data_IF_655633700788
#
_entry.id   IF_655633700788
#
_cell.length_a   1.000
_cell.length_b   1.000
_cell.length_c   1.000
_cell.angle_alpha   90.00
_cell.angle_beta   90.00
_cell.angle_gamma   90.00
#
_symmetry.space_group_name_H-M   'P 1'
#
loop_
_entity.id
_entity.type
_entity.pdbx_description
1 polymer ?
#
# COMPACT_ATOMS: atom_id res chain seq x y z
N UNK A 1 -6.39 28.70 -13.83
CA UNK A 1 -5.69 27.72 -13.18
C UNK A 1 -5.07 26.38 -13.78
N UNK A 2 -4.52 26.32 -14.88
CA UNK A 2 -3.90 25.58 -15.84
C UNK A 2 -3.84 24.35 -14.21
N UNK A 3 -4.30 23.09 -14.31
CA UNK A 3 -3.80 21.77 -13.13
C UNK A 3 -2.50 21.45 -14.18
N UNK A 4 -1.08 22.00 -13.47
CA UNK A 4 0.09 21.99 -13.80
C UNK A 4 0.78 20.53 -13.63
N UNK A 5 0.62 20.18 -14.64
CA UNK A 5 1.54 18.50 -14.20
C UNK A 5 2.83 18.75 -13.62
N UNK A 6 3.03 18.85 -12.16
CA UNK A 6 3.87 19.06 -11.67
C UNK A 6 4.91 17.43 -11.39
N UNK A 7 5.81 17.27 -12.02
CA UNK A 7 6.89 16.46 -12.03
C UNK A 7 7.97 16.75 -10.72
N UNK A 8 7.77 16.04 -10.02
CA UNK A 8 9.03 16.34 -8.83
C UNK A 8 10.46 16.43 -9.58
N UNK A 9 11.32 17.09 -9.03
CA UNK A 9 12.16 17.18 -9.66
C UNK A 9 13.55 15.85 -9.36
N UNK A 10 12.38 15.47 -7.98
CA UNK A 10 13.55 14.20 -7.60
C UNK A 10 12.93 13.21 -8.36
N UNK A 11 12.68 12.92 -9.18
CA UNK A 11 11.95 11.43 -9.91
C UNK A 11 13.24 10.60 -9.50
N UNK A 12 12.92 8.95 -9.58
CA UNK A 12 11.55 8.46 -9.80
C UNK A 12 10.81 8.41 -8.38
N UNK A 13 11.30 9.29 -7.55
CA UNK A 13 10.24 9.58 -6.20
C UNK A 13 8.60 9.91 -6.40
N UNK A 14 7.97 9.31 -5.78
CA UNK A 14 6.87 10.52 -6.31
C UNK A 14 5.66 10.70 -7.22
N UNK A 15 6.59 10.25 -8.80
CA UNK A 15 6.36 10.52 -10.12
C UNK A 15 5.61 9.35 -10.55
N UNK A 16 4.86 8.09 -10.07
CA UNK A 16 4.26 7.38 -10.63
C UNK A 16 2.68 7.60 -10.17
N UNK A 17 1.95 7.84 -11.05
CA UNK A 17 0.50 7.75 -11.65
C UNK A 17 -0.67 6.86 -12.03
N UNK A 18 -0.90 6.36 -10.97
CA UNK A 18 -1.79 5.46 -11.13
C UNK A 18 -3.06 5.36 -10.37
N UNK A 19 -4.68 5.09 -11.38
CA UNK A 19 -5.67 4.60 -10.24
C UNK A 19 -5.26 3.54 -9.53
N UNK A 20 -6.66 3.95 -8.53
CA UNK A 20 -6.80 2.50 -7.43
C UNK A 20 -6.59 0.86 -8.29
N UNK A 21 -7.27 0.63 -9.33
CA UNK A 21 -7.58 -0.85 -10.19
C UNK A 21 -5.68 -0.95 -10.28
N UNK A 22 -4.71 -0.20 -10.72
CA UNK A 22 -3.68 -0.51 -11.62
C UNK A 22 -3.20 -0.79 -10.00
N UNK A 23 -2.79 -0.11 -9.26
CA UNK A 23 -2.32 -0.56 -7.84
C UNK A 23 -2.76 -1.76 -6.74
N UNK A 24 -4.35 -2.13 -7.02
CA UNK A 24 -4.83 -3.16 -6.61
C UNK A 24 -3.95 -4.10 -7.59
N UNK A 25 -3.71 -4.30 -8.88
CA UNK A 25 -2.81 -5.19 -9.45
C UNK A 25 -1.31 -5.52 -9.27
N UNK A 26 -0.75 -4.45 -8.98
CA UNK A 26 0.54 -4.42 -8.39
C UNK A 26 0.58 -4.91 -6.93
N UNK A 27 -0.35 -4.88 -6.13
CA UNK A 27 -0.87 -5.63 -5.01
C UNK A 27 -0.62 -6.64 -4.79
N UNK A 28 -1.98 -7.31 -5.88
CA UNK A 28 -2.21 -8.79 -6.08
C UNK A 28 -0.87 -9.37 -6.44
N UNK A 29 -0.27 -9.13 -7.87
CA UNK A 29 1.11 -9.10 -7.74
C UNK A 29 2.33 -9.56 -6.78
N UNK A 30 2.21 -9.04 -5.89
CA UNK A 30 2.88 -9.28 -4.64
C UNK A 30 2.47 -10.07 -3.69
N UNK A 31 0.93 -10.06 -3.43
CA UNK A 31 0.27 -11.10 -2.40
C UNK A 31 0.23 -12.64 -3.27
N UNK A 32 0.78 -12.62 -4.41
CA UNK A 32 0.90 -14.26 -5.10
C UNK A 32 2.54 -14.17 -5.36
N UNK A 33 3.42 -13.76 -4.69
CA UNK A 33 4.65 -13.99 -4.67
C UNK A 33 5.52 -14.08 -5.80
N UNK A 34 4.78 -12.93 -6.82
CA UNK A 34 5.33 -12.18 -7.91
C UNK A 34 4.72 -12.76 -9.01
N UNK A 35 3.36 -13.48 -8.69
CA UNK A 35 2.71 -13.86 -10.11
C UNK A 35 1.55 -12.90 -10.18
N UNK A 36 1.01 -12.89 -11.38
CA UNK A 36 -0.16 -12.26 -12.02
C UNK A 36 -0.29 -12.61 -13.32
N UNK A 37 -1.54 -12.79 -13.61
CA UNK A 37 -2.05 -13.28 -15.00
C UNK A 37 -1.53 -14.78 -15.04
N UNK A 38 -1.07 -15.63 -14.38
CA UNK A 38 -0.86 -16.52 -14.95
C UNK A 38 0.77 -16.39 -15.29
N UNK A 39 1.41 -15.33 -15.32
CA UNK A 39 2.72 -14.89 -15.82
C UNK A 39 3.56 -14.59 -14.63
N UNK A 40 5.00 -14.64 -14.42
CA UNK A 40 5.54 -14.05 -13.06
C UNK A 40 6.61 -13.13 -13.89
N UNK A 41 6.34 -12.30 -12.92
CA UNK A 41 6.95 -10.69 -12.70
C UNK A 41 7.60 -10.68 -12.49
N UNK A 42 7.76 -11.10 -10.75
CA UNK A 42 9.17 -11.48 -10.20
C UNK A 42 9.73 -12.69 -9.86
N UNK A 43 10.86 -13.69 -9.39
CA UNK A 43 11.14 -14.29 -8.92
C UNK A 43 10.39 -14.68 -7.55
N UNK A 44 10.04 -15.78 -7.25
CA UNK A 44 9.13 -15.58 -5.72
C UNK A 44 10.30 -15.20 -5.15
N UNK A 45 11.51 -15.92 -4.77
CA UNK A 45 12.56 -15.53 -3.78
C UNK A 45 12.68 -14.09 -3.89
N UNK A 46 12.80 -12.79 -5.00
CA UNK A 46 12.98 -12.09 -4.64
C UNK A 46 11.90 -11.11 -4.21
N UNK A 47 10.79 -11.61 -4.65
CA UNK A 47 9.44 -11.29 -4.02
C UNK A 47 9.16 -11.47 -2.53
N UNK A 48 9.53 -12.71 -2.31
CA UNK A 48 9.92 -13.13 -0.48
C UNK A 48 10.62 -12.13 0.61
N UNK A 49 11.75 -11.74 -0.60
CA UNK A 49 12.89 -10.89 0.14
C UNK A 49 12.27 -9.68 0.33
N UNK A 50 11.61 -8.93 -0.78
CA UNK A 50 10.90 -7.61 -0.87
C UNK A 50 10.20 -7.50 0.39
N UNK A 51 9.40 -8.36 0.95
CA UNK A 51 8.35 -8.02 1.86
C UNK A 51 9.31 -8.83 3.27
N UNK A 52 9.88 -9.52 3.03
CA UNK A 52 10.88 -9.38 4.30
C UNK A 52 12.06 -8.80 5.14
N UNK A 53 11.41 -8.53 6.61
CA UNK A 53 11.54 -7.23 7.18
C UNK A 53 13.01 -7.20 7.54
N UNK A 54 13.41 -5.89 7.27
CA UNK A 54 15.04 -6.00 6.81
C UNK A 54 15.53 -4.96 8.24
N UNK A 55 14.83 -4.15 8.50
CA UNK A 55 14.81 -2.99 9.42
C UNK A 55 13.99 -3.43 10.66
N UNK A 56 14.09 -3.92 11.82
CA UNK A 56 13.57 -4.33 12.44
C UNK A 56 12.72 -3.35 13.35
N UNK A 57 13.44 -2.22 13.51
CA UNK A 57 12.59 -0.77 14.12
C UNK A 57 11.98 -0.30 13.47
N UNK A 58 11.86 -0.07 11.82
CA UNK A 58 11.44 0.40 11.49
C UNK A 58 9.98 -0.34 10.86
N UNK A 59 9.81 -2.20 10.58
CA UNK A 59 8.73 -2.99 9.93
C UNK A 59 9.25 -2.56 8.72
N UNK A 60 10.39 -2.05 8.06
CA UNK A 60 10.73 -2.72 6.71
C UNK A 60 11.26 -3.37 6.11
N UNK A 61 10.95 -3.82 4.92
CA UNK A 61 11.57 -4.86 3.94
C UNK A 61 12.34 -3.72 3.23
N UNK A 62 12.41 -4.33 1.85
CA UNK A 62 13.15 -3.44 1.14
C UNK A 62 12.22 -2.35 0.21
N UNK A 63 11.11 -2.56 0.01
CA UNK A 63 10.22 -1.32 -0.38
C UNK A 63 8.89 -1.33 -0.18
N UNK A 64 8.49 -2.26 1.23
CA UNK A 64 7.03 -2.75 1.63
C UNK A 64 7.00 -2.80 3.33
N UNK A 65 6.32 -1.74 4.09
CA UNK A 65 5.82 -1.96 5.38
C UNK A 65 5.23 -3.05 5.89
N UNK A 66 5.26 -3.53 7.06
CA UNK A 66 4.98 -5.03 7.53
C UNK A 66 4.30 -4.12 8.98
N UNK A 67 2.98 -4.38 8.91
CA UNK A 67 2.68 -3.20 10.45
C UNK A 67 1.07 -4.16 10.89
N UNK A 68 1.36 -4.17 12.32
CA UNK A 68 -0.11 -4.51 12.78
C UNK A 68 -1.16 -3.49 13.30
N UNK A 69 -0.54 -2.69 12.80
CA UNK A 69 -1.39 -0.77 13.52
C UNK A 69 -2.59 -0.93 12.44
N UNK A 70 -2.88 -1.22 11.38
CA UNK A 70 -4.11 -1.17 10.34
C UNK A 70 -5.39 -1.94 10.58
N UNK A 71 -5.72 -3.11 10.96
CA UNK A 71 -6.31 -3.97 11.15
C UNK A 71 -6.26 -4.68 12.15
N UNK A 72 -6.59 -5.02 13.25
CA UNK A 72 -6.76 -5.38 14.58
C UNK A 72 -6.59 -6.90 14.44
N UNK A 73 -4.92 -7.72 15.09
CA UNK A 73 -4.87 -9.22 14.75
C UNK A 73 -4.51 -9.29 13.23
N UNK A 74 -3.93 -8.32 12.25
CA UNK A 74 -3.54 -9.15 11.19
C UNK A 74 -2.06 -8.29 11.14
N UNK A 75 -1.32 -9.15 10.25
CA UNK A 75 0.10 -8.47 9.81
C UNK A 75 -0.22 -7.96 8.52
N UNK A 76 -0.03 -6.96 7.91
CA UNK A 76 -0.06 -6.32 7.14
C UNK A 76 0.73 -5.78 6.09
N UNK A 77 0.60 -6.33 4.92
CA UNK A 77 2.30 -6.00 4.34
C UNK A 77 2.14 -4.33 3.06
N UNK A 78 2.46 -3.76 2.94
CA UNK A 78 2.10 -2.37 2.05
C UNK A 78 3.09 -0.89 2.00
N UNK A 79 2.03 -0.16 1.33
CA UNK A 79 2.83 1.02 1.51
C UNK A 79 2.10 2.47 1.44
N UNK A 80 2.24 3.51 1.97
CA UNK A 80 1.66 4.64 2.24
C UNK A 80 2.04 5.55 1.27
N UNK A 81 1.33 6.41 0.62
CA UNK A 81 1.84 7.74 -0.03
C UNK A 81 0.83 8.83 0.28
N UNK A 82 2.00 10.02 0.70
CA UNK A 82 1.28 11.40 0.77
C UNK A 82 1.80 12.62 0.23
N UNK A 83 1.55 13.00 -0.48
CA UNK A 83 2.03 14.41 -1.16
C UNK A 83 1.11 15.50 -1.74
N UNK A 84 1.28 16.89 -1.26
CA UNK A 84 0.21 17.52 -2.29
C UNK A 84 -0.82 17.50 -1.82
N UNK A 85 -1.45 17.26 -0.51
CA UNK A 85 -2.97 17.01 -0.24
C UNK A 85 -3.52 15.68 -0.81
N UNK A 86 -2.70 14.69 -1.67
CA UNK A 86 -3.04 13.32 -2.16
C UNK A 86 -2.66 12.29 -1.23
N UNK A 87 -3.69 11.49 -0.39
CA UNK A 87 -3.22 10.01 1.00
C UNK A 87 -3.55 9.11 -0.16
N UNK A 88 -2.45 8.15 0.00
CA UNK A 88 -3.08 6.79 -0.74
C UNK A 88 -1.89 5.63 0.39
N UNK A 89 -2.85 4.31 0.38
CA UNK A 89 -1.92 3.31 0.65
C UNK A 89 -2.76 2.06 -0.15
N UNK A 90 -1.67 1.22 0.21
CA UNK A 90 -1.84 -0.44 -0.45
C UNK A 90 -1.57 -1.36 0.32
N UNK A 91 -1.62 -1.58 1.22
CA UNK A 91 -2.18 -3.21 2.13
C UNK A 91 -2.54 -4.16 1.95
N UNK A 92 -1.86 -5.13 2.07
CA UNK A 92 -2.35 -6.88 2.02
C UNK A 92 -2.06 -7.48 3.17
N UNK A 93 -2.62 -8.75 3.44
CA UNK A 93 -2.25 -10.07 3.82
C UNK A 93 -2.35 -10.95 3.35
N UNK A 94 -0.86 -11.34 3.58
CA UNK A 94 -0.26 -12.55 2.57
C UNK A 94 -1.00 -14.15 2.87
N UNK A 95 -1.42 -14.32 3.89
CA UNK A 95 -2.10 -15.43 4.18
C UNK A 95 -3.22 -15.69 3.63
N UNK A 96 -4.49 -14.38 4.05
CA UNK A 96 -5.69 -14.47 3.92
C UNK A 96 -5.86 -14.35 2.29
N UNK A 97 -5.24 -13.53 1.86
CA UNK A 97 -4.57 -12.74 0.53
C UNK A 97 -5.85 -12.07 0.13
N UNK A 98 -5.81 -11.30 0.95
CA UNK A 98 -6.91 -9.89 1.06
C UNK A 98 -6.13 -8.66 0.84
N UNK A 99 -6.71 -7.71 0.17
CA UNK A 99 -5.75 -6.36 0.37
C UNK A 99 -6.62 -5.61 0.00
N UNK A 100 -6.25 -4.05 0.55
CA UNK A 100 -6.97 -2.38 0.23
C UNK A 100 -5.83 -1.62 -0.90
N UNK A 101 -6.49 -0.51 -1.64
CA UNK A 101 -6.31 -0.41 -2.25
C UNK A 101 -7.00 1.09 -1.96
N UNK A 102 -6.63 2.16 -1.36
CA UNK A 102 -7.12 3.52 -1.10
C UNK A 102 -6.60 4.69 -1.66
N UNK A 103 -7.30 5.47 -2.16
CA UNK A 103 -6.59 6.81 -2.57
C UNK A 103 -7.58 8.02 -2.38
N UNK A 104 -7.34 9.43 -1.45
CA UNK A 104 -8.02 9.84 -1.44
C UNK A 104 -7.30 11.44 -1.74
N UNK A 105 -8.38 12.70 -2.37
CA UNK A 105 -7.45 13.80 -2.60
C UNK A 105 -8.23 14.94 -1.69
N UNK A 106 -7.61 15.50 -0.97
CA UNK A 106 -8.18 16.66 0.35
C UNK A 106 -8.94 15.84 1.72
N UNK A 107 -7.75 14.92 1.97
CA UNK A 107 -8.31 14.51 3.43
C UNK A 107 -7.66 15.28 4.60
N UNK A 108 -7.97 15.63 6.09
CA UNK A 108 -7.36 16.15 7.52
C UNK A 108 -6.00 15.34 7.17
N UNK A 109 -4.85 16.19 7.84
CA UNK A 109 -3.43 15.29 8.04
C UNK A 109 -3.78 14.49 9.68
N UNK A 110 -4.73 14.29 10.05
CA UNK A 110 -5.05 13.86 11.31
C UNK A 110 -4.63 12.12 10.76
N UNK A 111 -3.89 11.64 11.85
CA UNK A 111 -3.30 10.05 11.62
C UNK A 111 -4.60 9.15 13.01
N UNK A 112 -4.56 7.88 12.70
CA UNK A 112 -5.09 6.65 13.57
C UNK A 112 -3.58 5.84 13.21
N UNK A 113 -2.63 5.18 14.89
CA UNK A 113 -1.81 3.75 14.35
C UNK A 113 -0.74 4.58 13.35
N UNK A 114 -0.29 6.28 13.12
CA UNK A 114 0.54 6.10 12.44
C UNK A 114 -0.37 6.45 10.74
N UNK A 115 -1.12 5.80 10.53
CA UNK A 115 -2.30 6.01 9.01
C UNK A 115 -2.79 7.13 9.09
N UNK A 116 -3.29 7.61 7.68
CA UNK A 116 -4.04 9.25 7.66
C UNK A 116 -5.63 8.83 8.15
N UNK A 117 -6.29 9.16 8.92
CA UNK A 117 -7.28 8.95 9.90
C UNK A 117 -8.59 8.30 8.69
N UNK A 118 -8.44 9.24 7.70
CA UNK A 118 -8.97 8.75 6.54
C UNK A 118 -9.41 7.75 6.08
N UNK A 119 -8.20 7.13 5.68
CA UNK A 119 -7.73 5.91 5.07
C UNK A 119 -7.90 4.91 6.35
N UNK A 120 -7.02 4.83 7.10
CA UNK A 120 -7.55 3.92 8.42
C UNK A 120 -8.98 3.39 8.70
N UNK A 121 -9.67 4.38 8.69
CA UNK A 121 -11.10 3.92 8.92
C UNK A 121 -12.01 3.37 7.74
N UNK A 122 -11.51 4.13 6.36
CA UNK A 122 -11.71 3.42 5.49
C UNK A 122 -11.80 1.69 5.56
N UNK A 123 -9.87 1.18 5.23
CA UNK A 123 -9.93 0.18 5.20
C UNK A 123 -10.51 -1.17 6.78
N UNK A 124 -10.59 0.03 7.54
CA UNK A 124 -11.39 -0.93 8.74
C UNK A 124 -12.84 -0.88 8.64
N UNK A 125 -13.72 -0.33 7.72
CA UNK A 125 -14.73 -0.29 7.36
C UNK A 125 -14.86 -1.05 6.44
N UNK A 126 -14.39 -1.53 5.28
CA UNK A 126 -14.33 -2.49 4.07
C UNK A 126 -13.95 -3.90 4.89
N UNK A 127 -12.88 -3.88 5.49
CA UNK A 127 -12.94 -5.21 6.67
C UNK A 127 -14.02 -5.82 7.22
N UNK A 128 -14.55 -4.86 7.68
CA UNK A 128 -15.25 -5.29 8.74
C UNK A 128 -16.90 -5.98 8.14
N UNK A 129 -16.98 -5.05 6.62
CA UNK A 129 -18.43 -5.06 6.09
C UNK A 129 -18.42 -5.95 4.91
N UNK A 130 -17.08 -6.29 4.62
CA UNK A 130 -16.77 -7.10 2.95
C UNK A 130 -16.14 -8.40 3.49
N UNK A 131 -15.55 -8.56 4.29
CA UNK A 131 -14.67 -9.46 4.96
C UNK A 131 -15.17 -10.40 5.90
N UNK A 132 -14.96 -10.00 7.08
CA UNK A 132 -15.67 -10.51 8.85
C UNK A 132 -17.07 -11.00 8.91
#
# INVERSE_FOLDING_TARGET
NTMGISTPIFSPTGNIKKSANDLAKYMIMHSQLGKYEGGRIIPKKLSQQMQAIISEEEGYGMALENTTQLIAGKTMIGHTGSAYGLYSMLFFEPKEKIGFVVISNGCDTKTINGFNAVLHQTVNSLYNNLIR
#
